data_IF_571593929566
#
_entry.id   IF_571593929566
#
_cell.length_a   1.000
_cell.length_b   1.000
_cell.length_c   1.000
_cell.angle_alpha   90.00
_cell.angle_beta   90.00
_cell.angle_gamma   90.00
#
_symmetry.space_group_name_H-M   'P 1'
#
loop_
_entity.id
_entity.type
_entity.pdbx_description
1 polymer ?
#
# COMPACT_ATOMS: atom_id res chain seq x y z
N UNK A 1 23.69 -2.58 -0.48
CA UNK A 1 23.01 -2.45 1.06
C UNK A 1 21.62 -1.20 0.99
N UNK A 2 20.85 -1.56 1.27
CA UNK A 2 19.35 -0.40 1.42
C UNK A 2 20.23 0.32 2.60
N UNK A 3 20.69 0.51 3.21
CA UNK A 3 21.97 1.50 4.16
C UNK A 3 22.25 2.66 3.76
N UNK A 4 22.63 2.16 2.55
CA UNK A 4 23.54 3.67 1.20
C UNK A 4 22.66 5.02 1.26
N UNK A 5 21.09 4.63 0.97
CA UNK A 5 20.21 5.34 0.63
C UNK A 5 19.32 5.77 1.14
N UNK A 6 19.37 5.05 2.91
CA UNK A 6 18.10 5.49 3.60
C UNK A 6 18.48 5.60 5.27
N UNK A 7 18.22 6.72 5.63
CA UNK A 7 18.58 6.66 7.02
C UNK A 7 18.70 5.56 8.04
N UNK A 8 17.00 5.02 7.73
CA UNK A 8 16.63 3.94 8.20
C UNK A 8 16.19 2.49 7.46
N UNK A 9 16.05 1.43 8.25
CA UNK A 9 15.98 0.70 7.42
C UNK A 9 15.43 -0.41 8.42
N UNK A 10 13.89 -0.49 8.25
CA UNK A 10 12.72 -1.25 9.02
C UNK A 10 12.50 -2.50 8.38
N UNK A 11 12.77 -3.87 9.40
CA UNK A 11 12.14 -4.74 9.39
C UNK A 11 10.54 -4.44 8.66
N UNK A 12 10.34 -5.79 7.58
CA UNK A 12 8.84 -5.86 7.19
C UNK A 12 7.77 -6.41 8.72
N UNK A 13 8.40 -7.03 9.57
CA UNK A 13 7.63 -7.55 10.74
C UNK A 13 8.12 -6.63 11.80
N UNK A 14 8.42 -5.23 11.76
CA UNK A 14 8.90 -4.33 12.78
C UNK A 14 7.26 -3.13 13.03
N UNK A 15 6.64 -3.84 13.11
CA UNK A 15 5.15 -2.66 12.71
C UNK A 15 5.96 -1.44 14.04
N UNK A 16 6.15 -2.02 15.43
CA UNK A 16 6.65 -0.83 16.34
C UNK A 16 7.84 0.09 15.81
N UNK A 17 8.78 -0.20 15.08
CA UNK A 17 9.83 0.59 14.85
C UNK A 17 8.97 1.67 13.85
N UNK A 18 8.49 0.93 12.60
CA UNK A 18 7.84 1.89 11.46
C UNK A 18 6.62 3.12 12.35
N UNK A 19 6.01 2.76 13.26
CA UNK A 19 5.13 3.52 14.06
C UNK A 19 5.55 4.44 14.63
N UNK A 20 6.90 4.52 15.21
CA UNK A 20 7.70 5.29 15.82
C UNK A 20 8.59 6.16 14.89
N UNK A 21 8.73 5.48 14.01
CA UNK A 21 9.23 6.44 12.61
C UNK A 21 8.57 7.62 12.07
N UNK A 22 7.19 6.94 12.00
CA UNK A 22 6.05 8.15 11.54
C UNK A 22 5.55 9.10 12.52
N UNK A 23 5.87 8.79 13.61
CA UNK A 23 5.57 9.54 15.14
C UNK A 23 6.79 10.31 15.35
N UNK A 24 7.50 10.47 14.96
CA UNK A 24 9.13 10.74 14.95
C UNK A 24 9.05 11.98 13.96
N UNK A 25 8.31 12.38 13.01
CA UNK A 25 7.83 12.48 12.12
C UNK A 25 9.25 12.88 10.79
N UNK A 26 9.27 11.11 10.36
CA UNK A 26 10.02 10.60 9.51
C UNK A 26 8.96 10.21 8.52
N UNK A 27 9.00 10.25 7.10
CA UNK A 27 8.38 8.97 5.83
C UNK A 27 8.72 7.35 6.04
N UNK A 28 7.40 7.09 6.17
CA UNK A 28 7.68 5.87 5.21
C UNK A 28 6.84 5.54 4.48
N UNK A 29 7.83 4.69 3.08
CA UNK A 29 7.46 3.87 2.10
C UNK A 29 6.91 3.10 3.01
N UNK A 30 5.17 2.47 1.93
CA UNK A 30 4.37 1.21 2.46
C UNK A 30 3.35 0.82 1.22
N UNK A 31 3.53 -0.34 0.60
CA UNK A 31 3.07 -0.73 -0.75
C UNK A 31 1.95 -1.83 0.21
N UNK A 32 0.29 -1.15 -0.34
CA UNK A 32 -0.34 -2.46 0.40
C UNK A 32 -1.12 -3.49 -0.64
N UNK A 33 -0.70 -3.34 -1.81
CA UNK A 33 -1.03 -3.99 -3.35
C UNK A 33 -0.95 -5.36 -3.14
N UNK A 34 -0.19 -6.24 -2.20
CA UNK A 34 -0.29 -7.50 -2.24
C UNK A 34 -1.03 -8.13 -1.64
N UNK A 35 -1.59 -9.59 -1.71
CA UNK A 35 -2.39 -10.39 -1.70
C UNK A 35 -1.83 -10.35 -0.32
N UNK A 36 -2.16 -10.07 0.76
CA UNK A 36 -2.09 -10.19 2.35
C UNK A 36 -3.27 -11.31 2.84
N UNK A 37 -2.85 -12.30 3.48
CA UNK A 37 -4.08 -13.27 4.17
C UNK A 37 -3.78 -13.61 5.37
N UNK A 38 -3.26 -12.10 6.07
CA UNK A 38 -2.95 -12.50 7.36
C UNK A 38 -3.84 -11.82 8.26
N UNK A 39 -3.95 -11.75 9.78
CA UNK A 39 -4.65 -10.77 10.35
C UNK A 39 -4.90 -9.72 10.11
N UNK A 40 -6.19 -9.78 10.22
CA UNK A 40 -6.91 -8.32 9.60
C UNK A 40 -6.93 -7.58 7.82
N UNK A 41 -7.01 -9.01 7.12
CA UNK A 41 -6.96 -8.58 5.85
C UNK A 41 -8.54 -8.66 5.42
N UNK A 42 -9.52 -7.79 4.59
CA UNK A 42 -10.62 -8.55 4.48
C UNK A 42 -10.39 -8.70 2.58
N UNK A 43 -11.85 -9.21 2.15
CA UNK A 43 -11.93 -9.43 0.47
C UNK A 43 -12.91 -8.13 0.33
N UNK A 44 -11.86 -7.42 -0.07
CA UNK A 44 -12.38 -5.98 -1.03
C UNK A 44 -12.07 -5.42 -2.44
N UNK A 45 -12.82 -4.99 -3.17
CA UNK A 45 -13.25 -5.21 -5.11
C UNK A 45 -11.23 -4.60 -5.23
N UNK A 46 -10.89 -4.74 -6.13
CA UNK A 46 -9.70 -4.52 -7.08
C UNK A 46 -9.90 -4.95 -8.60
N UNK A 47 -10.17 -4.47 -9.24
CA UNK A 47 -10.58 -3.85 -10.57
C UNK A 47 -12.59 -4.80 -10.37
N UNK A 48 -12.80 -4.80 -9.58
CA UNK A 48 -14.46 -5.41 -9.36
C UNK A 48 -13.96 -6.72 -9.38
N UNK A 49 -12.72 -7.19 -8.56
CA UNK A 49 -12.62 -8.39 -8.70
C UNK A 49 -12.70 -8.75 -6.81
N UNK A 50 -12.98 -9.79 -6.18
CA UNK A 50 -12.95 -9.63 -4.65
C UNK A 50 -11.54 -10.15 -4.43
N UNK A 51 -10.58 -9.57 -3.94
CA UNK A 51 -8.97 -9.20 -3.69
C UNK A 51 -8.77 -9.37 -2.29
N UNK A 52 -8.02 -10.06 -1.62
CA UNK A 52 -7.91 -10.32 -0.23
C UNK A 52 -6.93 -8.79 0.47
N UNK A 53 -7.47 -7.99 0.63
CA UNK A 53 -6.64 -6.65 0.79
C UNK A 53 -6.47 -6.59 2.26
N UNK A 54 -4.97 -5.77 2.28
CA UNK A 54 -4.15 -5.26 3.79
C UNK A 54 -5.10 -3.90 4.35
N UNK A 55 -6.03 -4.26 5.25
CA UNK A 55 -6.50 -2.87 5.64
C UNK A 55 -5.33 -2.03 7.01
N UNK A 56 -3.92 -2.48 6.89
CA UNK A 56 -3.37 -1.95 7.50
C UNK A 56 -2.70 -0.26 7.42
N UNK A 57 -2.86 0.21 6.69
CA UNK A 57 -2.83 1.15 5.60
C UNK A 57 -3.56 2.11 6.80
N UNK A 58 -4.61 2.09 6.74
CA UNK A 58 -6.13 2.33 7.82
C UNK A 58 -5.32 2.90 9.21
N UNK A 59 -5.31 1.51 9.70
CA UNK A 59 -4.60 1.32 11.10
C UNK A 59 -3.36 2.37 11.54
N UNK A 60 -2.28 1.82 11.00
CA UNK A 60 -1.20 3.03 10.88
C UNK A 60 -1.69 4.15 10.57
N UNK A 61 -2.12 4.70 9.84
CA UNK A 61 -2.84 6.10 9.84
C UNK A 61 -3.29 6.49 11.23
N UNK A 62 -4.24 5.85 11.44
CA UNK A 62 -5.06 6.04 12.51
C UNK A 62 -4.50 6.04 14.26
N UNK A 63 -3.38 5.25 13.70
CA UNK A 63 -2.62 5.11 15.14
C UNK A 63 -1.35 5.99 15.79
N UNK A 64 -0.83 7.10 14.19
CA UNK A 64 0.15 7.70 14.06
C UNK A 64 -0.25 9.09 13.76
N UNK A 65 -1.91 9.55 13.37
CA UNK A 65 -2.05 10.68 13.18
C UNK A 65 -1.35 11.27 11.74
N UNK A 66 -0.42 10.23 10.74
CA UNK A 66 0.41 10.53 9.48
C UNK A 66 -0.82 10.39 8.61
N UNK A 67 -0.56 11.93 7.39
CA UNK A 67 -1.32 11.81 6.79
C UNK A 67 -1.02 10.64 5.43
N UNK A 68 -1.22 9.96 4.50
CA UNK A 68 -1.35 9.07 3.80
C UNK A 68 -1.17 9.83 2.30
N UNK A 69 -0.20 9.64 1.92
CA UNK A 69 0.07 10.21 0.58
C UNK A 69 -0.19 8.78 -0.53
N UNK A 70 -1.03 8.97 -1.52
CA UNK A 70 -0.74 7.67 -2.63
C UNK A 70 0.13 9.01 -4.00
N UNK A 71 1.48 7.50 -4.19
CA UNK A 71 1.90 8.08 -5.20
C UNK A 71 2.03 6.50 -5.85
N UNK A 72 2.58 6.53 -7.36
CA UNK A 72 2.78 6.14 -8.41
C UNK A 72 4.46 6.39 -8.96
N UNK A 73 5.03 5.24 -9.50
CA UNK A 73 5.93 5.28 -10.61
C UNK A 73 5.94 5.17 -11.74
N UNK A 74 6.28 5.75 -12.71
CA UNK A 74 6.66 5.68 -14.04
C UNK A 74 8.01 5.59 -14.66
N UNK A 75 8.18 4.13 -15.19
CA UNK A 75 9.82 4.10 -15.75
C UNK A 75 9.62 5.05 -17.00
N UNK A 76 10.23 5.70 -17.38
CA UNK A 76 10.55 6.41 -19.03
C UNK A 76 11.29 5.03 -19.89
N UNK A 77 10.82 5.71 -21.33
CA UNK A 77 11.74 4.47 -22.33
C UNK A 77 13.30 5.35 -22.85
N UNK A 78 13.84 4.36 -22.86
CA UNK A 78 15.62 4.62 -23.49
C UNK A 78 16.05 4.91 -22.21
N UNK A 79 15.85 4.36 -21.21
CA UNK A 79 16.33 4.35 -19.86
C UNK A 79 16.71 5.86 -19.35
N UNK A 80 15.57 6.92 -19.55
CA UNK A 80 15.45 8.07 -19.43
C UNK A 80 14.98 8.17 -18.25
N UNK A 81 15.26 7.29 -16.94
CA UNK A 81 14.95 7.10 -15.61
C UNK A 81 13.52 7.14 -15.03
N UNK A 82 13.13 7.84 -13.87
CA UNK A 82 11.38 7.98 -13.75
C UNK A 82 10.82 8.96 -13.37
N UNK A 83 9.59 8.88 -13.50
CA UNK A 83 8.44 10.02 -13.03
C UNK A 83 7.92 9.55 -11.85
N UNK A 84 8.23 9.95 -10.33
CA UNK A 84 7.32 10.43 -9.75
C UNK A 84 6.18 10.77 -9.07
N UNK A 85 5.25 10.56 -9.21
CA UNK A 85 3.88 11.12 -8.93
C UNK A 85 2.96 11.22 -7.51
N UNK A 86 3.36 12.07 -6.92
CA UNK A 86 3.22 11.77 -5.32
C UNK A 86 1.67 12.79 -5.45
N UNK A 87 0.27 12.41 -4.60
CA UNK A 87 -0.65 13.09 -4.71
C UNK A 87 -1.01 13.73 -3.38
N UNK A 88 -1.59 14.54 -3.06
CA UNK A 88 -1.97 15.28 -2.23
C UNK A 88 -2.72 14.41 -1.15
N UNK A 89 -2.46 14.63 0.16
CA UNK A 89 -2.56 13.65 0.78
C UNK A 89 -4.36 13.26 0.82
N UNK A 90 -4.96 11.88 1.00
CA UNK A 90 -6.14 11.65 0.99
C UNK A 90 -6.74 12.52 1.99
N UNK A 91 -8.25 13.08 2.04
CA UNK A 91 -9.04 13.73 2.63
C UNK A 91 -9.20 13.02 3.58
N UNK A 92 -9.89 12.53 4.91
CA UNK A 92 -10.74 12.50 5.68
C UNK A 92 -10.75 10.90 5.89
N UNK A 93 -9.64 10.72 6.40
CA UNK A 93 -8.30 9.25 6.31
C UNK A 93 -7.67 9.67 7.15
N UNK A 94 -7.52 8.02 8.19
CA UNK A 94 -8.16 7.22 7.82
C UNK A 94 -9.33 7.01 8.52
N UNK A 95 -10.88 6.69 7.87
CA UNK A 95 -12.04 6.47 8.25
C UNK A 95 -12.16 5.54 9.56
N UNK A 96 -13.31 5.38 10.46
CA UNK A 96 -14.04 4.60 10.96
C UNK A 96 -14.00 2.82 10.85
N UNK A 97 -14.33 2.85 9.51
CA UNK A 97 -13.99 1.29 8.76
C UNK A 97 -12.56 0.97 8.04
N UNK A 98 -11.52 0.72 8.07
CA UNK A 98 -10.72 0.12 7.64
C UNK A 98 -10.78 -0.33 6.25
N UNK A 99 -12.15 -1.52 6.17
CA UNK A 99 -12.33 -1.80 4.66
C UNK A 99 -13.12 -1.03 3.83
N UNK A 100 -13.64 0.47 4.06
CA UNK A 100 -13.97 1.42 3.57
C UNK A 100 -12.26 1.92 2.42
N UNK A 101 -11.87 2.37 3.81
CA UNK A 101 -10.55 3.06 3.60
C UNK A 101 -9.65 1.99 2.48
N UNK A 102 -9.61 0.53 2.73
CA UNK A 102 -9.18 -0.49 2.10
C UNK A 102 -9.60 -0.36 0.33
N UNK A 103 -11.04 -0.50 0.23
CA UNK A 103 -11.41 -0.53 -0.87
C UNK A 103 -11.17 0.91 -1.83
N UNK A 104 -11.22 2.18 -1.01
CA UNK A 104 -9.81 3.45 -1.69
C UNK A 104 -9.01 3.15 -2.05
N UNK A 105 -7.69 2.30 -0.97
CA UNK A 105 -6.94 2.11 -1.21
C UNK A 105 -6.92 1.79 -2.76
N UNK A 106 -7.49 0.67 -3.08
CA UNK A 106 -8.07 -0.09 -3.76
C UNK A 106 -7.91 0.68 -5.25
N UNK A 107 -9.01 1.54 -5.39
CA UNK A 107 -9.46 2.42 -5.97
C UNK A 107 -8.46 3.07 -6.89
N UNK A 108 -7.60 3.54 -5.81
CA UNK A 108 -6.45 4.61 -6.46
C UNK A 108 -5.56 3.67 -6.79
N UNK A 109 -5.07 2.33 -6.74
CA UNK A 109 -4.27 1.47 -7.40
C UNK A 109 -4.63 1.61 -8.60
N UNK A 110 -6.13 0.98 -8.60
CA UNK A 110 -6.51 0.34 -10.27
C UNK A 110 -5.77 2.01 -11.08
N UNK A 111 -6.76 3.07 -10.51
CA UNK A 111 -6.86 4.01 -11.06
C UNK A 111 -5.04 4.52 -12.00
N UNK A 112 -4.47 4.45 -11.11
CA UNK A 112 -2.77 4.41 -11.19
C UNK A 112 -2.13 3.14 -12.11
N UNK A 113 -2.91 1.77 -11.94
CA UNK A 113 -2.25 0.93 -12.54
C UNK A 113 -2.64 0.81 -14.35
N UNK A 114 -4.54 1.91 -14.47
CA UNK A 114 -5.03 1.87 -15.71
C UNK A 114 -3.80 2.82 -16.33
N UNK A 115 -3.55 4.06 -15.66
CA UNK A 115 -2.26 4.64 -16.35
C UNK A 115 -1.32 3.86 -17.28
N UNK A 116 -0.65 3.23 -16.63
CA UNK A 116 0.71 2.06 -17.22
C UNK A 116 0.42 1.11 -16.75
N UNK A 117 -0.68 -0.31 -17.92
CA UNK A 117 -1.14 -1.31 -17.02
C UNK A 117 0.60 -2.23 -17.54
N UNK A 118 0.93 -1.62 -18.18
CA UNK A 118 2.34 -2.43 -18.68
C UNK A 118 3.18 -2.22 -17.64
N UNK A 119 3.06 -1.30 -17.14
CA UNK A 119 4.08 -1.35 -15.75
C UNK A 119 3.53 -2.26 -14.50
N UNK A 120 2.68 -2.27 -14.06
CA UNK A 120 1.93 -2.72 -13.14
C UNK A 120 2.58 -4.49 -12.68
N UNK A 121 2.88 -4.86 -11.04
CA UNK A 121 2.87 -5.90 -11.48
C UNK A 121 2.28 -7.39 -11.22
N UNK A 122 2.05 -7.17 -12.36
CA UNK A 122 0.72 -8.63 -12.97
C UNK A 122 1.08 -10.08 -12.25
N UNK A 123 2.69 -10.03 -12.26
CA UNK A 123 2.84 -11.22 -11.95
C UNK A 123 2.52 -11.61 -10.47
N UNK A 124 2.64 -10.79 -10.03
CA UNK A 124 1.58 -10.48 -8.47
C UNK A 124 0.49 -11.79 -7.98
N UNK A 125 0.39 -12.75 -7.17
CA UNK A 125 -0.46 -12.96 -7.27
C UNK A 125 -1.68 -13.19 -6.65
N UNK A 126 -2.48 -11.39 -7.19
CA UNK A 126 -3.50 -10.76 -5.85
C UNK A 126 -4.60 -11.61 -5.59
N UNK A 127 -5.13 -12.65 -6.36
CA UNK A 127 -6.76 -13.08 -6.66
C UNK A 127 -6.53 -14.37 -6.48
N UNK A 128 -5.30 -15.40 -5.75
CA UNK A 128 -5.52 -16.28 -5.66
C UNK A 128 -6.24 -16.45 -3.64
N UNK A 129 -7.10 -17.23 -3.37
CA UNK A 129 -7.81 -17.10 -2.49
C UNK A 129 -8.25 -18.42 -1.54
N UNK A 130 -7.13 -19.74 -2.07
CA UNK A 130 -6.70 -20.34 -0.96
C UNK A 130 -6.95 -20.18 0.58
N UNK A 131 -8.61 -20.25 0.88
CA UNK A 131 -9.00 -20.26 1.76
C UNK A 131 -9.14 -21.85 2.63
N UNK A 132 -8.29 -22.34 2.41
CA UNK A 132 -8.16 -23.74 3.33
C UNK A 132 -8.66 -23.14 4.63
N UNK A 133 -10.07 -23.30 5.47
CA UNK A 133 -10.26 -23.55 6.77
C UNK A 133 -9.25 -24.90 7.27
N UNK A 134 -8.80 -24.10 7.68
CA UNK A 134 -8.03 -25.18 8.87
C UNK A 134 -9.37 -24.70 10.10
N UNK A 135 -9.85 -26.04 10.01
CA UNK A 135 -11.22 -26.53 11.19
C UNK A 135 -10.13 -27.03 12.47
#
# INVERSE_FOLDING_TARGET
SRRKHFEKVIPRDDVRSMIRSLKSNHPVWYAPDQGYRGKHSAMLPFFNVPAPTNTATSRIAKSTGSPVLPFSVERLPDAQGYVLRIDPPLQDFPSDSPEADGARVNAIIERDARRIPEQYLWCHNRFKTDYHHRT
#
